data_IF_362152544907
#
_entry.id   IF_362152544907
#
_cell.length_a   1.000
_cell.length_b   1.000
_cell.length_c   1.000
_cell.angle_alpha   90.00
_cell.angle_beta   90.00
_cell.angle_gamma   90.00
#
_symmetry.space_group_name_H-M   'P 1'
#
loop_
_entity.id
_entity.type
_entity.pdbx_description
1 polymer ?
#
# COMPACT_ATOMS: atom_id res chain seq x y z
N UNK A 1 17.70 6.91 -17.36
CA UNK A 1 19.06 6.44 -17.36
C UNK A 1 19.32 5.32 -18.35
N UNK A 2 18.37 4.21 -18.03
CA UNK A 2 18.42 2.80 -19.27
C UNK A 2 18.91 2.80 -20.84
N UNK A 3 17.69 3.81 -20.53
CA UNK A 3 17.73 4.98 -22.47
C UNK A 3 19.12 4.78 -22.58
N UNK A 4 20.02 5.70 -22.35
CA UNK A 4 21.47 6.07 -23.04
C UNK A 4 21.89 4.88 -22.34
N UNK A 5 22.03 4.21 -21.59
CA UNK A 5 22.96 3.21 -21.72
C UNK A 5 22.85 1.94 -22.78
N UNK A 6 21.34 1.41 -22.84
CA UNK A 6 21.41 0.72 -24.28
C UNK A 6 21.83 1.61 -25.46
N UNK A 7 21.96 2.64 -25.94
CA UNK A 7 22.17 3.55 -27.04
C UNK A 7 23.76 3.56 -26.93
N UNK A 8 24.39 3.19 -25.44
CA UNK A 8 25.82 3.12 -25.60
C UNK A 8 26.45 1.90 -26.01
N UNK A 9 25.88 0.75 -26.02
CA UNK A 9 25.69 -0.26 -26.74
C UNK A 9 25.88 -0.24 -27.73
N UNK A 10 26.93 -0.87 -28.58
CA UNK A 10 27.19 -1.19 -30.03
C UNK A 10 26.19 -1.14 -30.84
N UNK A 11 25.07 -2.45 -31.07
CA UNK A 11 23.69 -2.28 -31.86
C UNK A 11 22.65 -2.82 -30.38
N UNK A 12 21.68 -2.12 -30.64
CA UNK A 12 20.25 -2.56 -30.29
C UNK A 12 19.27 -2.88 -30.54
N UNK A 13 19.43 -4.40 -29.86
CA UNK A 13 18.18 -4.84 -30.54
C UNK A 13 16.47 -4.43 -29.48
N UNK A 14 15.53 -4.52 -30.49
CA UNK A 14 14.25 -4.37 -29.39
C UNK A 14 13.53 -5.14 -30.05
N UNK A 15 12.25 -5.25 -29.07
CA UNK A 15 10.85 -5.89 -29.35
C UNK A 15 10.11 -4.70 -30.14
N UNK A 16 9.32 -5.06 -30.76
CA UNK A 16 8.28 -3.99 -31.38
C UNK A 16 7.27 -3.11 -30.80
N UNK A 17 7.24 -3.68 -29.74
CA UNK A 17 6.01 -2.97 -28.75
C UNK A 17 6.74 -2.83 -27.43
N UNK A 18 8.24 -3.02 -27.44
CA UNK A 18 9.02 -2.17 -26.38
C UNK A 18 9.34 -0.88 -26.53
N UNK A 19 9.46 -0.24 -25.30
CA UNK A 19 9.44 1.56 -25.12
C UNK A 19 11.24 1.52 -24.87
N UNK A 20 11.54 2.92 -25.49
CA UNK A 20 12.69 3.42 -25.11
C UNK A 20 12.63 4.80 -25.13
N UNK A 21 13.24 5.39 -23.31
CA UNK A 21 13.28 6.59 -23.42
C UNK A 21 12.45 7.01 -22.42
N UNK A 22 11.68 8.06 -22.59
CA UNK A 22 10.42 8.69 -21.63
C UNK A 22 10.59 9.69 -20.20
N UNK A 23 9.40 9.57 -19.81
CA UNK A 23 9.84 10.12 -18.15
C UNK A 23 10.06 9.06 -17.39
N UNK A 24 10.90 9.33 -16.52
CA UNK A 24 11.63 8.47 -15.06
C UNK A 24 10.91 8.66 -14.09
N UNK A 25 11.42 7.92 -13.19
CA UNK A 25 11.22 8.49 -11.56
C UNK A 25 12.10 9.76 -11.08
N UNK A 26 13.17 9.93 -11.91
CA UNK A 26 14.08 10.94 -11.77
C UNK A 26 13.70 12.16 -12.68
N UNK A 27 13.12 13.24 -11.64
CA UNK A 27 12.78 14.50 -12.85
C UNK A 27 14.23 15.49 -12.92
N UNK A 28 14.71 15.07 -14.42
CA UNK A 28 15.93 15.72 -15.00
C UNK A 28 15.31 17.41 -14.93
N UNK A 29 16.01 18.11 -14.33
CA UNK A 29 16.48 19.73 -13.78
C UNK A 29 17.25 20.12 -14.92
N UNK A 30 17.55 21.44 -15.60
CA UNK A 30 18.07 21.81 -15.93
C UNK A 30 19.72 21.34 -16.11
N UNK A 31 20.35 21.77 -15.24
CA UNK A 31 21.66 21.91 -15.13
C UNK A 31 21.83 20.33 -15.43
N UNK A 32 20.72 19.26 -14.75
CA UNK A 32 21.30 17.51 -15.14
C UNK A 32 21.04 17.19 -16.80
N UNK A 33 20.05 17.89 -17.35
CA UNK A 33 20.02 17.95 -18.68
C UNK A 33 21.39 18.19 -19.25
N UNK A 34 21.28 19.38 -18.99
CA UNK A 34 22.67 20.24 -19.47
C UNK A 34 24.24 19.18 -19.32
N UNK A 35 24.54 18.73 -18.75
CA UNK A 35 25.44 17.43 -17.80
C UNK A 35 25.05 16.52 -19.07
N UNK A 36 23.86 16.10 -18.76
CA UNK A 36 23.85 14.77 -20.10
C UNK A 36 23.88 14.84 -21.15
N UNK A 37 23.33 15.88 -21.44
CA UNK A 37 24.23 16.20 -23.07
C UNK A 37 25.21 16.74 -23.63
N UNK A 38 25.99 16.74 -22.28
CA UNK A 38 27.90 17.26 -22.42
C UNK A 38 28.38 16.50 -22.45
N UNK A 39 28.08 15.08 -21.46
CA UNK A 39 28.53 14.13 -21.36
C UNK A 39 28.52 12.94 -22.56
N UNK A 40 27.39 13.04 -22.75
CA UNK A 40 26.77 11.84 -24.26
C UNK A 40 27.62 13.04 -24.97
N UNK A 41 27.25 14.00 -25.79
CA UNK A 41 27.83 14.85 -27.10
C UNK A 41 29.38 14.65 -26.84
N UNK A 42 30.14 14.68 -25.74
CA UNK A 42 32.08 14.62 -25.73
C UNK A 42 32.39 13.22 -25.30
N UNK A 43 31.42 12.27 -24.81
CA UNK A 43 31.82 10.79 -25.14
C UNK A 43 31.75 10.03 -26.23
N UNK A 44 29.56 9.62 -25.70
CA UNK A 44 29.31 8.71 -26.82
C UNK A 44 28.90 8.56 -28.22
N UNK A 45 28.78 9.97 -28.71
CA UNK A 45 28.52 10.71 -30.06
C UNK A 45 29.46 10.91 -30.62
N UNK A 46 30.83 11.50 -29.71
CA UNK A 46 32.43 11.40 -30.46
C UNK A 46 32.78 10.23 -31.00
N UNK A 47 32.96 9.39 -30.14
CA UNK A 47 33.34 7.91 -30.44
C UNK A 47 32.62 7.46 -31.72
N UNK A 48 31.31 7.12 -31.49
CA UNK A 48 30.41 6.46 -33.16
C UNK A 48 30.27 7.55 -33.45
N UNK A 49 30.62 8.54 -33.83
CA UNK A 49 30.29 8.88 -34.66
C UNK A 49 28.78 9.53 -35.20
N UNK A 50 27.91 9.62 -33.93
CA UNK A 50 26.38 9.83 -34.17
C UNK A 50 26.00 10.95 -33.79
N UNK A 51 24.85 11.25 -34.45
CA UNK A 51 24.06 12.53 -33.78
C UNK A 51 23.91 12.26 -32.08
N UNK A 52 23.85 13.73 -31.65
CA UNK A 52 23.98 13.20 -30.27
C UNK A 52 22.34 13.76 -29.58
N UNK A 53 21.69 14.67 -30.06
CA UNK A 53 20.45 15.19 -29.80
C UNK A 53 19.26 14.16 -29.76
N UNK A 54 19.20 13.62 -30.35
CA UNK A 54 17.91 12.22 -30.38
C UNK A 54 18.30 11.17 -29.06
N UNK A 55 19.48 10.74 -28.93
CA UNK A 55 19.40 9.73 -28.06
C UNK A 55 19.36 11.11 -26.00
N UNK A 56 19.77 12.39 -26.40
CA UNK A 56 19.85 12.66 -25.01
C UNK A 56 18.57 13.69 -24.90
N UNK A 57 17.42 13.38 -26.25
CA UNK A 57 15.98 14.09 -26.42
C UNK A 57 15.05 12.47 -25.92
N UNK A 58 15.45 11.41 -25.71
CA UNK A 58 15.12 10.28 -24.96
C UNK A 58 14.75 10.66 -23.32
N UNK A 59 15.37 11.65 -22.77
CA UNK A 59 15.87 11.47 -21.21
C UNK A 59 15.82 12.69 -21.22
N UNK A 60 16.08 13.96 -21.42
CA UNK A 60 15.74 15.44 -21.52
C UNK A 60 15.12 16.34 -21.80
N UNK A 61 14.28 17.05 -20.69
CA UNK A 61 13.11 17.41 -21.03
C UNK A 61 13.42 18.62 -21.92
N UNK A 62 12.13 19.04 -22.73
CA UNK A 62 12.85 20.42 -23.65
C UNK A 62 13.89 20.24 -25.12
N UNK A 63 14.33 19.18 -25.20
CA UNK A 63 15.21 19.09 -26.20
C UNK A 63 14.10 19.16 -27.61
N UNK A 64 14.13 19.76 -28.59
CA UNK A 64 13.74 19.44 -30.01
C UNK A 64 14.31 18.91 -31.12
N UNK A 65 13.98 17.67 -31.49
CA UNK A 65 14.69 17.24 -32.23
C UNK A 65 13.83 17.14 -33.93
N UNK A 66 14.58 17.56 -35.02
CA UNK A 66 13.81 17.12 -36.35
C UNK A 66 14.39 16.29 -37.25
N UNK A 67 14.06 15.48 -37.90
CA UNK A 67 14.20 14.91 -39.06
C UNK A 67 15.07 15.50 -39.98
N UNK A 68 16.23 15.63 -40.60
CA UNK A 68 16.94 16.11 -41.65
C UNK A 68 17.60 14.90 -42.67
N UNK A 69 17.42 15.16 -43.84
CA UNK A 69 17.98 14.70 -44.84
C UNK A 69 19.04 15.26 -45.69
N UNK A 70 19.99 14.62 -46.06
CA UNK A 70 21.27 15.29 -46.57
C UNK A 70 21.20 15.17 -48.31
N UNK A 71 21.53 16.65 -48.47
CA UNK A 71 21.39 16.79 -49.98
C UNK A 71 22.45 15.72 -50.82
N UNK A 72 22.25 15.07 -51.71
CA UNK A 72 23.05 14.67 -52.71
C UNK A 72 23.08 13.12 -52.10
N UNK A 73 23.08 13.07 -50.82
CA UNK A 73 23.48 11.18 -50.07
C UNK A 73 21.98 10.51 -49.90
N UNK A 74 20.93 11.58 -49.72
CA UNK A 74 19.69 11.18 -48.97
C UNK A 74 19.82 10.41 -48.04
N UNK A 75 20.88 10.50 -47.17
CA UNK A 75 21.47 10.08 -45.69
C UNK A 75 20.35 11.02 -44.67
N UNK A 76 19.61 10.15 -44.09
CA UNK A 76 18.62 10.38 -42.70
C UNK A 76 19.45 10.48 -41.83
N UNK A 77 18.99 11.82 -40.54
CA UNK A 77 19.46 11.91 -39.21
C UNK A 77 18.51 12.83 -38.54
N UNK A 78 18.68 12.35 -37.17
CA UNK A 78 17.88 13.24 -36.61
C UNK A 78 18.71 14.56 -36.02
N UNK A 79 18.27 15.51 -35.64
CA UNK A 79 19.37 16.62 -34.96
C UNK A 79 18.26 17.45 -34.32
N UNK A 80 18.88 18.27 -33.10
CA UNK A 80 18.16 19.67 -32.77
C UNK A 80 18.44 20.81 -33.45
N UNK A 81 17.97 21.90 -33.55
CA UNK A 81 18.70 23.54 -34.06
C UNK A 81 19.94 23.31 -33.41
N UNK A 82 20.10 23.13 -32.24
CA UNK A 82 21.84 23.54 -31.64
C UNK A 82 23.04 22.21 -31.92
N UNK A 83 22.48 21.16 -32.60
CA UNK A 83 23.64 20.61 -32.91
C UNK A 83 24.07 20.52 -34.05
N UNK A 84 22.92 20.95 -35.18
CA UNK A 84 22.56 21.21 -36.37
C UNK A 84 23.24 22.49 -36.52
N UNK A 85 23.72 23.39 -35.92
CA UNK A 85 24.13 24.61 -35.95
C UNK A 85 25.53 24.69 -35.79
N UNK A 86 25.91 23.58 -34.86
CA UNK A 86 27.21 22.78 -34.56
C UNK A 86 28.31 22.17 -35.85
N UNK A 87 27.15 21.72 -36.63
CA UNK A 87 28.21 21.16 -37.67
C UNK A 87 28.53 21.95 -39.03
N UNK A 88 29.70 21.41 -39.02
CA UNK A 88 30.19 21.57 -40.47
C UNK A 88 29.78 21.75 -41.77
N UNK A 89 29.31 20.49 -41.76
CA UNK A 89 28.43 20.34 -43.05
C UNK A 89 26.50 21.17 -42.91
N UNK A 90 26.16 21.52 -42.24
CA UNK A 90 24.95 22.10 -42.04
C UNK A 90 23.66 22.39 -43.05
N UNK A 91 24.80 23.14 -44.21
CA UNK A 91 24.43 23.81 -45.37
C UNK A 91 23.56 22.08 -46.56
N UNK A 92 24.39 21.55 -46.23
CA UNK A 92 23.53 20.50 -46.35
C UNK A 92 22.44 19.26 -46.10
N UNK A 93 22.05 20.13 -45.00
CA UNK A 93 20.75 18.73 -44.75
C UNK A 93 19.24 19.82 -44.65
N UNK A 94 18.76 18.98 -45.18
CA UNK A 94 16.99 19.64 -44.94
C UNK A 94 16.39 19.50 -43.88
N UNK A 95 16.26 20.49 -42.88
CA UNK A 95 15.20 19.78 -42.19
C UNK A 95 14.14 19.87 -42.57
N UNK A 96 13.51 18.52 -42.28
CA UNK A 96 11.82 18.08 -42.32
C UNK A 96 10.77 17.86 -41.21
N UNK A 97 10.40 16.77 -41.09
CA UNK A 97 9.57 17.25 -39.98
C UNK A 97 9.90 16.73 -38.65
N UNK A 98 9.10 17.28 -37.48
CA UNK A 98 9.74 17.26 -36.27
C UNK A 98 9.71 15.72 -35.86
N UNK A 99 10.16 15.06 -34.59
CA UNK A 99 10.07 14.22 -34.22
C UNK A 99 9.39 14.00 -33.09
N UNK A 100 9.78 15.45 -32.28
CA UNK A 100 9.11 15.61 -30.95
C UNK A 100 9.87 16.49 -30.12
N UNK A 101 9.74 16.87 -28.90
CA UNK A 101 10.33 17.83 -27.82
C UNK A 101 10.19 16.76 -26.74
N UNK A 102 11.71 16.35 -26.39
CA UNK A 102 12.04 15.35 -25.15
C UNK A 102 11.24 15.62 -23.87
N UNK A 103 11.03 14.81 -22.77
CA UNK A 103 11.29 13.15 -23.21
C UNK A 103 10.90 12.55 -24.03
N UNK A 104 11.34 11.87 -24.91
CA UNK A 104 10.38 11.42 -26.04
C UNK A 104 10.88 9.72 -25.65
N UNK A 105 9.40 9.49 -25.68
CA UNK A 105 8.74 7.70 -25.16
C UNK A 105 8.64 7.22 -27.06
N UNK A 106 9.54 6.15 -27.71
CA UNK A 106 9.80 5.63 -29.00
C UNK A 106 9.32 4.41 -28.29
N UNK A 107 8.33 3.64 -29.14
CA UNK A 107 8.31 1.92 -29.69
C UNK A 107 8.87 1.25 -30.19
N UNK A 108 9.49 0.27 -30.44
CA UNK A 108 10.82 -0.26 -31.05
C UNK A 108 10.80 0.41 -32.57
N UNK A 109 9.30 0.03 -33.65
CA UNK A 109 9.38 -0.07 -34.96
C UNK A 109 9.82 1.42 -34.82
N UNK A 110 9.37 2.84 -34.27
CA UNK A 110 9.57 4.06 -33.92
C UNK A 110 11.31 4.15 -33.79
N UNK A 111 12.33 3.42 -32.94
CA UNK A 111 13.41 3.40 -32.56
C UNK A 111 14.10 2.75 -34.09
N UNK A 112 13.67 1.88 -34.78
CA UNK A 112 14.23 1.18 -35.95
C UNK A 112 14.13 2.30 -36.84
N UNK A 113 13.12 2.96 -37.09
CA UNK A 113 13.04 4.09 -38.31
C UNK A 113 13.87 5.56 -38.02
N UNK A 114 14.24 5.51 -36.64
CA UNK A 114 15.15 6.51 -36.60
C UNK A 114 16.60 6.44 -36.53
N UNK A 115 16.52 5.02 -36.72
CA UNK A 115 17.90 4.60 -36.67
C UNK A 115 18.62 4.25 -35.47
N UNK A 116 17.50 3.95 -34.38
CA UNK A 116 18.64 3.88 -33.02
C UNK A 116 18.31 1.98 -32.52
N UNK A 117 16.99 1.49 -33.12
CA UNK A 117 17.67 0.21 -33.26
C UNK A 117 17.66 -0.46 -34.13
N UNK A 118 18.86 -1.71 -34.12
CA UNK A 118 19.18 -2.21 -35.45
C UNK A 118 19.00 -2.93 -36.15
N UNK A 119 17.90 -3.94 -34.88
CA UNK A 119 17.06 -5.03 -35.10
C UNK A 119 15.96 -4.74 -34.44
N UNK A 120 14.30 -5.24 -35.36
CA UNK A 120 13.34 -5.64 -34.27
C UNK A 120 13.49 -7.28 -34.55
N UNK A 121 12.87 -7.96 -33.05
CA UNK A 121 12.83 -9.45 -33.18
C UNK A 121 11.82 -9.44 -31.88
N UNK A 122 10.73 -10.80 -32.14
CA UNK A 122 9.43 -10.39 -31.23
C UNK A 122 9.80 -11.76 -30.34
N UNK A 123 11.19 -12.65 -30.42
CA UNK A 123 12.02 -13.47 -29.26
C UNK A 123 13.13 -13.63 -29.17
N UNK A 124 13.68 -14.97 -28.91
CA UNK A 124 14.98 -14.82 -28.62
C UNK A 124 15.09 -16.00 -30.02
N UNK A 125 14.44 -16.57 -30.72
CA UNK A 125 14.33 -17.31 -31.63
C UNK A 125 14.87 -16.30 -33.10
N UNK A 126 14.08 -15.40 -32.83
CA UNK A 126 14.84 -14.43 -33.92
C UNK A 126 15.69 -13.37 -33.57
N UNK A 127 15.86 -13.32 -32.43
CA UNK A 127 17.26 -13.01 -32.42
C UNK A 127 18.43 -13.36 -32.50
N UNK A 128 18.30 -15.35 -32.58
CA UNK A 128 19.03 -15.78 -33.15
C UNK A 128 19.62 -16.19 -34.31
N UNK A 129 18.22 -16.00 -35.11
CA UNK A 129 18.06 -15.85 -36.87
C UNK A 129 18.69 -14.40 -37.14
N UNK A 130 18.80 -13.29 -36.49
CA UNK A 130 19.00 -12.16 -36.86
C UNK A 130 20.92 -12.16 -37.05
N UNK A 131 21.50 -12.73 -35.92
CA UNK A 131 23.01 -13.10 -35.68
C UNK A 131 23.37 -13.50 -36.42
N UNK A 132 22.81 -14.93 -37.03
CA UNK A 132 22.84 -16.47 -37.28
C UNK A 132 23.81 -17.00 -36.38
N UNK A 133 23.49 -17.26 -35.29
CA UNK A 133 23.95 -17.80 -33.87
C UNK A 133 23.38 -19.38 -33.89
N UNK A 134 24.27 -20.52 -34.29
CA UNK A 134 23.93 -21.81 -34.55
C UNK A 134 23.72 -22.63 -33.12
N UNK A 135 23.92 -22.30 -32.02
CA UNK A 135 23.79 -22.94 -30.57
C UNK A 135 23.06 -22.14 -29.68
N UNK A 136 22.16 -22.83 -29.40
CA UNK A 136 21.59 -22.13 -28.07
C UNK A 136 21.92 -21.11 -27.21
N UNK A 137 21.31 -20.04 -27.03
CA UNK A 137 22.03 -19.16 -26.08
C UNK A 137 21.79 -19.74 -24.37
N UNK A 138 22.56 -19.73 -23.69
CA UNK A 138 22.62 -20.05 -22.49
C UNK A 138 21.75 -18.68 -21.97
N UNK A 139 20.17 -18.61 -21.91
CA UNK A 139 19.42 -17.77 -20.88
C UNK A 139 20.09 -18.41 -19.43
N UNK A 140 20.67 -17.65 -19.00
CA UNK A 140 20.73 -16.91 -17.65
C UNK A 140 19.76 -17.25 -16.27
N UNK A 141 19.16 -18.50 -16.03
CA UNK A 141 17.78 -18.51 -15.24
C UNK A 141 18.30 -17.87 -14.04
N UNK A 142 17.56 -16.77 -13.72
CA UNK A 142 17.63 -16.22 -11.85
C UNK A 142 17.56 -16.28 -11.35
N UNK A 143 18.66 -16.84 -9.77
CA UNK A 143 19.00 -17.28 -8.92
C UNK A 143 17.36 -17.52 -7.83
N UNK A 144 17.38 -18.39 -7.32
CA UNK A 144 16.23 -18.05 -6.32
C UNK A 144 16.54 -16.79 -5.31
N UNK A 145 17.48 -16.06 -5.03
CA UNK A 145 17.14 -14.44 -4.44
C UNK A 145 16.86 -13.63 -5.29
N UNK A 146 17.38 -13.61 -7.00
CA UNK A 146 17.14 -12.68 -7.22
C UNK A 146 15.64 -12.59 -8.04
N UNK A 147 14.74 -14.21 -7.71
CA UNK A 147 13.11 -14.74 -8.02
C UNK A 147 12.32 -13.49 -7.03
N UNK A 148 13.22 -14.11 -5.33
CA UNK A 148 12.69 -13.42 -4.04
C UNK A 148 12.65 -11.92 -4.45
N UNK A 149 13.51 -11.40 -4.70
CA UNK A 149 13.98 -10.00 -4.86
C UNK A 149 12.47 -9.73 -5.81
N UNK A 150 12.62 -9.97 -6.97
CA UNK A 150 11.52 -9.96 -8.23
C UNK A 150 10.10 -9.99 -7.39
N UNK A 151 10.20 -11.17 -6.84
CA UNK A 151 8.89 -11.55 -5.75
C UNK A 151 8.31 -10.44 -4.65
N UNK A 152 9.36 -9.79 -4.18
CA UNK A 152 9.26 -8.87 -3.32
C UNK A 152 9.77 -7.58 -3.58
N UNK A 153 9.81 -6.90 -5.24
CA UNK A 153 9.60 -5.81 -5.52
C UNK A 153 8.27 -5.63 -6.54
N UNK A 154 7.41 -6.58 -6.72
CA UNK A 154 5.95 -6.95 -7.33
C UNK A 154 4.96 -5.76 -6.62
N UNK A 155 4.24 -4.90 -7.36
CA UNK A 155 2.78 -4.26 -6.90
C UNK A 155 1.97 -5.27 -6.03
N UNK A 156 1.74 -6.47 -7.00
CA UNK A 156 0.73 -7.42 -6.33
C UNK A 156 1.40 -7.98 -4.98
N UNK A 157 2.46 -8.07 -4.29
CA UNK A 157 2.93 -8.64 -3.24
C UNK A 157 2.81 -7.59 -2.01
N UNK A 158 2.95 -6.28 -2.71
CA UNK A 158 3.13 -4.91 -2.33
C UNK A 158 1.63 -4.27 -1.53
N UNK A 159 0.63 -4.50 -2.40
CA UNK A 159 -0.91 -4.30 -1.84
C UNK A 159 -1.41 -5.65 -1.26
N UNK A 160 -0.66 -7.46 -1.43
CA UNK A 160 -1.29 -8.25 -0.59
C UNK A 160 -0.92 -7.92 1.07
N UNK A 161 0.92 -7.24 0.91
CA UNK A 161 1.22 -7.13 2.27
C UNK A 161 0.64 -5.54 3.47
N UNK A 162 0.35 -4.99 2.76
CA UNK A 162 -1.17 -3.93 3.39
C UNK A 162 -1.74 -4.38 3.81
N UNK A 163 -3.02 -4.90 2.83
CA UNK A 163 -3.77 -6.02 3.65
C UNK A 163 -3.90 -6.89 4.53
N UNK A 164 -2.97 -7.78 4.38
CA UNK A 164 -2.48 -8.45 5.84
C UNK A 164 -2.15 -7.70 6.60
N UNK A 165 -1.63 -6.76 6.71
CA UNK A 165 -0.88 -5.84 7.71
C UNK A 165 -1.89 -4.93 8.61
N UNK A 166 -2.96 -4.59 7.59
CA UNK A 166 -3.90 -3.99 8.22
C UNK A 166 -5.40 -4.52 8.26
N UNK A 167 -5.37 -5.63 8.22
CA UNK A 167 -6.32 -6.69 8.44
C UNK A 167 -5.85 -7.22 10.06
N UNK A 168 -4.55 -7.65 10.21
CA UNK A 168 -3.69 -8.17 11.62
C UNK A 168 -3.81 -6.88 12.78
N UNK A 169 -3.73 -5.70 12.29
CA UNK A 169 -3.57 -4.81 12.92
C UNK A 169 -5.28 -4.47 13.29
N UNK A 170 -6.62 -4.42 12.58
CA UNK A 170 -7.78 -4.64 12.74
C UNK A 170 -8.47 -5.57 13.96
N UNK A 171 -8.12 -6.75 13.86
CA UNK A 171 -8.05 -7.87 14.61
C UNK A 171 -7.12 -7.21 15.50
N UNK A 172 -6.03 -7.15 16.01
CA UNK A 172 -5.47 -6.71 17.06
C UNK A 172 -6.56 -5.41 18.03
N UNK A 173 -6.97 -4.75 17.47
CA UNK A 173 -7.51 -3.80 17.62
C UNK A 173 -8.92 -4.00 18.44
N UNK A 174 -9.41 -4.75 17.82
CA UNK A 174 -10.77 -5.55 18.15
C UNK A 174 -10.67 -6.14 19.18
N UNK A 175 -9.49 -7.28 19.18
CA UNK A 175 -8.96 -8.26 20.15
C UNK A 175 -7.87 -8.13 21.20
N UNK A 176 -8.24 -7.15 21.63
CA UNK A 176 -6.50 -6.52 22.65
C UNK A 176 -6.26 -8.19 23.34
N UNK A 177 -4.73 -8.17 23.41
CA UNK A 177 -4.16 -9.32 24.17
C UNK A 177 -4.09 -10.67 23.75
N UNK A 178 -4.49 -11.16 22.32
CA UNK A 178 -3.80 -12.42 21.89
C UNK A 178 -2.69 -12.08 21.12
N UNK A 179 -2.76 -10.91 20.97
CA UNK A 179 -1.08 -10.66 20.42
C UNK A 179 -1.00 -11.33 19.09
N UNK A 180 -1.50 -12.12 18.46
CA UNK A 180 -1.51 -13.07 17.10
C UNK A 180 -1.97 -11.98 16.11
N UNK A 181 -2.73 -11.08 16.01
CA UNK A 181 -3.23 -9.95 14.94
C UNK A 181 -1.94 -9.23 14.81
N UNK A 182 -1.91 -8.25 15.92
CA UNK A 182 -0.52 -7.89 15.84
C UNK A 182 0.83 -7.97 15.88
N UNK A 183 1.87 -9.37 15.84
CA UNK A 183 2.44 -10.17 15.67
C UNK A 183 2.09 -10.30 13.71
N UNK A 184 1.21 -10.69 13.16
CA UNK A 184 0.63 -10.53 11.40
C UNK A 184 1.10 -9.38 11.16
N UNK A 185 0.39 -8.51 11.53
CA UNK A 185 0.57 -6.75 11.31
C UNK A 185 1.71 -6.20 11.83
N UNK A 186 2.68 -6.60 12.21
CA UNK A 186 4.31 -6.25 12.36
C UNK A 186 5.07 -6.91 11.56
N UNK A 187 4.92 -8.14 11.04
CA UNK A 187 5.62 -8.71 10.03
C UNK A 187 5.42 -8.29 9.06
N UNK A 188 3.97 -8.35 8.41
CA UNK A 188 3.87 -7.88 7.07
C UNK A 188 3.96 -6.33 6.95
N UNK A 189 4.35 -5.56 7.86
CA UNK A 189 4.68 -4.09 7.67
C UNK A 189 6.12 -4.01 7.58
N UNK A 190 6.65 -4.68 8.51
CA UNK A 190 8.05 -4.77 8.05
C UNK A 190 8.67 -5.60 6.76
N UNK A 191 7.58 -6.51 6.55
CA UNK A 191 8.08 -7.05 4.88
C UNK A 191 7.81 -6.67 3.95
N UNK A 192 6.97 -5.30 3.77
CA UNK A 192 6.14 -4.14 3.31
C UNK A 192 7.56 -3.29 3.05
N UNK A 193 8.01 -2.80 4.13
CA UNK A 193 8.89 -1.14 4.10
C UNK A 193 9.88 -2.19 3.67
N UNK A 194 10.83 -3.11 4.10
CA UNK A 194 12.14 -3.90 3.49
C UNK A 194 11.80 -4.10 2.07
N UNK A 195 10.75 -4.64 1.88
CA UNK A 195 10.65 -5.03 -0.20
C UNK A 195 10.97 -3.28 -0.89
N UNK A 196 9.85 -2.24 -0.09
CA UNK A 196 10.17 -1.19 -0.69
C UNK A 196 11.52 -0.40 -0.53
N UNK A 197 12.57 -0.42 0.44
CA UNK A 197 13.70 -0.25 0.79
C UNK A 197 14.81 -0.46 0.01
N UNK A 198 14.48 -2.58 -0.54
CA UNK A 198 15.21 -3.10 -1.52
C UNK A 198 15.22 -2.29 -3.28
N UNK A 199 13.86 -1.70 -2.75
CA UNK A 199 13.49 -1.26 -4.44
C UNK A 199 13.97 0.40 -4.56
N UNK A 200 14.73 0.91 -3.31
CA UNK A 200 15.27 2.16 -3.13
C UNK A 200 14.29 3.36 -3.05
N UNK A 201 12.73 3.09 -2.98
CA UNK A 201 11.49 4.09 -2.92
C UNK A 201 11.49 4.18 -1.33
N UNK A 202 11.75 3.43 -0.47
CA UNK A 202 11.21 3.68 0.92
C UNK A 202 12.77 3.90 1.63
N UNK A 203 12.86 4.79 2.80
CA UNK A 203 13.73 5.13 3.96
C UNK A 203 13.62 5.22 5.30
N UNK A 204 14.34 6.30 5.86
CA UNK A 204 13.81 6.15 7.35
C UNK A 204 12.46 6.85 7.78
N UNK A 205 12.54 8.19 6.67
CA UNK A 205 11.30 9.29 7.07
C UNK A 205 9.79 8.60 6.99
N UNK A 206 9.51 7.01 5.73
CA UNK A 206 8.47 6.70 5.30
C UNK A 206 8.18 5.81 6.96
N UNK A 207 9.10 5.15 7.17
CA UNK A 207 8.93 4.50 8.59
C UNK A 207 8.89 5.01 9.90
N UNK A 208 9.02 6.54 10.22
CA UNK A 208 9.08 6.97 11.28
C UNK A 208 7.79 7.99 11.36
N UNK A 209 7.57 8.01 9.77
CA UNK A 209 6.24 8.74 9.54
C UNK A 209 4.72 7.62 10.03
N UNK A 210 4.88 6.50 9.33
CA UNK A 210 4.25 5.06 9.81
C UNK A 210 4.12 5.14 11.70
N UNK A 211 4.92 4.82 12.18
CA UNK A 211 5.44 4.49 13.32
C UNK A 211 4.76 6.10 14.35
N UNK A 212 4.58 7.15 13.86
CA UNK A 212 4.28 8.49 14.48
C UNK A 212 2.78 8.42 14.18
N UNK A 213 2.06 7.93 12.99
CA UNK A 213 0.92 7.81 12.71
C UNK A 213 0.19 6.63 13.71
N UNK A 214 0.40 5.55 13.18
CA UNK A 214 0.27 4.44 14.52
C UNK A 214 0.27 4.50 15.66
N UNK A 215 1.19 5.74 15.91
CA UNK A 215 1.14 6.49 17.49
C UNK A 215 0.39 7.08 17.83
N UNK A 216 -0.08 8.27 17.21
CA UNK A 216 -1.40 8.81 16.97
C UNK A 216 -2.78 8.31 17.21
N UNK A 217 -2.87 7.21 16.20
CA UNK A 217 -3.84 6.06 16.27
C UNK A 217 -4.23 5.66 17.53
N UNK A 218 -3.03 4.89 17.99
CA UNK A 218 -3.17 4.10 19.36
C UNK A 218 -3.82 5.17 20.85
N UNK A 219 -3.06 6.38 20.96
CA UNK A 219 -2.93 7.61 21.36
C UNK A 219 -4.22 7.54 21.54
N UNK A 220 -5.33 8.01 20.23
CA UNK A 220 -6.80 8.28 20.30
C UNK A 220 -7.90 7.20 20.42
N UNK A 221 -7.00 5.97 20.68
CA UNK A 221 -7.96 4.91 21.19
C UNK A 221 -7.97 4.77 22.51
N UNK A 222 -6.65 4.68 23.13
CA UNK A 222 -6.54 4.33 24.32
C UNK A 222 -6.38 5.33 25.39
N UNK A 223 -5.80 5.99 24.76
CA UNK A 223 -5.99 7.83 26.11
C UNK A 223 -6.48 8.82 25.86
N UNK A 224 -6.94 9.17 24.76
CA UNK A 224 -7.98 10.37 24.55
C UNK A 224 -8.84 9.90 23.73
N UNK A 225 -10.09 9.02 23.93
CA UNK A 225 -11.40 8.98 23.13
C UNK A 225 -12.04 9.60 23.07
N UNK A 226 -12.68 10.09 21.66
CA UNK A 226 -13.52 10.78 21.09
C UNK A 226 -13.09 12.44 20.63
N UNK A 227 -11.68 12.65 20.53
CA UNK A 227 -11.38 13.86 20.66
C UNK A 227 -11.16 13.83 18.53
N UNK A 228 -10.87 12.72 18.07
CA UNK A 228 -10.90 12.34 16.46
C UNK A 228 -9.80 13.01 16.06
N UNK A 229 -9.21 14.04 16.72
CA UNK A 229 -8.04 14.85 15.98
C UNK A 229 -7.04 14.29 16.09
N UNK A 230 -6.36 13.29 16.66
CA UNK A 230 -5.50 12.19 16.73
C UNK A 230 -5.53 10.92 15.99
N UNK A 231 -6.34 10.22 15.98
CA UNK A 231 -6.99 9.45 14.88
C UNK A 231 -6.68 9.93 13.56
N UNK A 232 -7.40 11.02 12.81
CA UNK A 232 -7.87 11.56 11.76
C UNK A 232 -6.38 11.93 11.13
N UNK A 233 -5.79 12.73 12.09
CA UNK A 233 -3.92 13.05 11.61
C UNK A 233 -3.12 11.77 11.69
N UNK A 234 -3.45 10.91 12.80
CA UNK A 234 -2.57 9.81 12.56
C UNK A 234 -3.00 8.90 11.32
N UNK A 235 -4.21 8.54 11.23
CA UNK A 235 -4.49 8.07 9.53
C UNK A 235 -4.12 8.50 8.84
N UNK A 236 -4.09 10.18 8.32
CA UNK A 236 -3.61 10.36 7.18
C UNK A 236 -1.84 10.47 7.45
N UNK A 237 -1.03 10.40 8.69
CA UNK A 237 -0.01 9.99 8.56
C UNK A 237 0.43 8.66 7.61
N UNK A 238 -0.39 7.81 8.45
CA UNK A 238 -0.16 5.98 8.01
C UNK A 238 0.05 6.02 6.39
N UNK A 239 -1.54 6.99 5.99
CA UNK A 239 -1.73 6.90 4.40
C UNK A 239 -0.65 7.90 3.53
N UNK A 240 -0.03 8.83 4.19
CA UNK A 240 1.21 9.60 3.68
C UNK A 240 2.13 8.52 3.43
N UNK A 241 2.87 8.00 4.84
CA UNK A 241 3.72 6.96 4.87
C UNK A 241 3.66 6.55 3.83
N UNK A 242 3.10 5.34 3.51
CA UNK A 242 2.60 4.54 2.47
C UNK A 242 2.54 4.71 0.61
N UNK A 243 2.32 6.00 0.81
CA UNK A 243 2.44 6.67 -0.30
C UNK A 243 3.83 6.95 -0.53
N UNK A 244 4.51 7.41 0.08
CA UNK A 244 5.43 8.21 0.00
C UNK A 244 6.91 7.03 0.02
N UNK A 245 6.68 5.36 0.57
CA UNK A 245 7.34 4.13 0.85
C UNK A 245 7.34 4.18 -0.67
N UNK A 246 6.01 3.71 -1.27
CA UNK A 246 5.91 3.42 -2.63
C UNK A 246 6.36 4.36 -4.12
N UNK A 247 6.93 5.42 -3.79
CA UNK A 247 8.24 5.79 -4.95
C UNK A 247 8.97 6.76 -4.04
N UNK A 248 10.41 7.72 -5.17
CA UNK A 248 11.40 7.94 -4.66
C UNK A 248 11.53 8.81 -4.80
N UNK A 249 10.03 10.14 -4.83
CA UNK A 249 10.09 11.57 -4.85
C UNK A 249 9.33 12.16 -3.91
N UNK A 250 9.14 12.73 -3.37
CA UNK A 250 8.28 13.76 -2.23
C UNK A 250 7.02 14.35 -3.21
N UNK A 251 7.53 15.05 -4.28
CA UNK A 251 6.42 15.74 -4.79
C UNK A 251 6.62 15.56 -6.02
N UNK A 252 5.77 15.18 -6.59
CA UNK A 252 5.73 15.32 -8.09
C UNK A 252 6.30 16.61 -9.17
N UNK A 253 7.01 15.98 -10.13
CA UNK A 253 7.71 16.84 -11.12
C UNK A 253 7.58 16.83 -12.69
N UNK A 254 6.80 15.46 -12.95
CA UNK A 254 6.62 14.93 -14.16
C UNK A 254 5.11 14.21 -13.96
N UNK A 255 4.94 14.41 -15.32
CA UNK A 255 3.76 13.44 -15.50
C UNK A 255 3.83 12.14 -15.17
N UNK A 256 5.15 11.54 -15.28
CA UNK A 256 5.07 9.99 -15.00
C UNK A 256 4.95 10.03 -13.38
N UNK A 257 5.57 10.66 -12.43
CA UNK A 257 5.60 10.95 -10.91
C UNK A 257 4.23 10.97 -10.42
N UNK A 258 3.27 11.93 -11.37
CA UNK A 258 2.10 12.28 -11.16
C UNK A 258 1.24 10.86 -11.20
N UNK A 259 1.06 10.34 -12.32
CA UNK A 259 0.46 8.82 -12.55
C UNK A 259 0.86 8.05 -11.98
N UNK A 260 2.55 7.91 -11.29
CA UNK A 260 2.80 7.03 -10.26
C UNK A 260 1.97 7.42 -8.64
N UNK A 261 1.89 8.33 -8.16
CA UNK A 261 1.40 8.90 -7.16
C UNK A 261 -0.28 8.62 -7.34
N UNK A 262 -0.67 8.77 -8.34
CA UNK A 262 -2.41 8.37 -8.33
C UNK A 262 -2.26 6.99 -7.70
N UNK A 263 -1.21 6.29 -8.94
CA UNK A 263 -1.39 4.57 -8.63
C UNK A 263 -1.40 3.93 -7.16
N UNK A 264 -0.26 4.65 -6.40
CA UNK A 264 -0.21 4.46 -5.48
C UNK A 264 -0.76 4.98 -4.37
N UNK A 265 -1.34 6.43 -4.34
CA UNK A 265 -2.99 6.63 -3.80
C UNK A 265 -4.12 5.43 -3.91
N UNK A 266 -4.45 4.95 -5.25
CA UNK A 266 -5.66 3.72 -5.22
C UNK A 266 -5.20 2.47 -4.67
N UNK A 267 -3.88 2.46 -4.75
CA UNK A 267 -3.84 1.22 -3.79
C UNK A 267 -3.83 1.34 -2.44
N UNK A 268 -3.00 2.16 -2.08
CA UNK A 268 -3.44 2.39 -0.63
C UNK A 268 -4.77 2.64 -0.07
N UNK A 269 -5.66 3.38 -0.71
CA UNK A 269 -7.07 3.51 -0.50
C UNK A 269 -7.86 2.52 -0.42
N UNK A 270 -7.60 1.83 -1.96
CA UNK A 270 -7.90 0.15 -2.36
C UNK A 270 -7.82 -0.91 -0.88
N UNK A 271 -6.30 -1.07 -0.39
CA UNK A 271 -5.94 -1.57 0.17
C UNK A 271 -6.94 -1.27 1.95
N UNK A 272 -7.05 -0.03 2.05
CA UNK A 272 -7.53 0.37 3.43
C UNK A 272 -8.95 -0.02 3.44
N UNK A 273 -9.95 -0.12 1.61
CA UNK A 273 -11.13 -0.16 1.89
C UNK A 273 -11.61 -1.56 2.16
N UNK A 274 -10.50 -2.24 1.57
CA UNK A 274 -10.05 -3.72 1.54
C UNK A 274 -10.16 -4.52 3.01
N UNK A 275 -8.98 -3.76 4.06
CA UNK A 275 -9.63 -3.68 5.49
C UNK A 275 -10.76 -3.76 5.73
N UNK A 276 -11.39 -2.64 5.72
CA UNK A 276 -12.63 -2.03 6.35
C UNK A 276 -14.08 -2.87 5.79
N UNK A 277 -13.80 -3.45 4.27
CA UNK A 277 -14.34 -4.61 3.77
C UNK A 277 -14.56 -6.04 4.73
N UNK A 278 -13.44 -6.63 4.87
CA UNK A 278 -13.07 -7.57 5.46
C UNK A 278 -13.78 -7.55 7.11
N UNK A 279 -13.23 -6.45 7.61
CA UNK A 279 -13.95 -6.20 9.26
C UNK A 279 -15.09 -6.12 9.34
N UNK A 280 -15.90 -5.38 8.22
CA UNK A 280 -17.42 -5.46 7.71
C UNK A 280 -18.16 -7.02 7.71
N UNK A 281 -17.28 -7.86 6.97
CA UNK A 281 -17.79 -8.99 6.59
C UNK A 281 -17.78 -9.78 7.94
N UNK A 282 -16.40 -9.80 8.53
CA UNK A 282 -16.00 -10.71 9.42
C UNK A 282 -16.77 -10.66 10.85
N UNK A 283 -17.03 -9.03 11.16
CA UNK A 283 -18.35 -8.90 12.11
C UNK A 283 -19.90 -9.28 12.04
N UNK A 284 -19.92 -9.02 10.12
CA UNK A 284 -21.26 -9.80 10.04
C UNK A 284 -21.50 -11.29 9.88
N UNK A 285 -20.64 -11.69 9.85
CA UNK A 285 -20.34 -13.63 9.76
C UNK A 285 -19.63 -13.70 10.40
N UNK A 286 -18.95 -13.67 11.31
CA UNK A 286 -18.03 -14.55 12.32
C UNK A 286 -19.20 -15.01 13.54
N UNK A 287 -20.05 -14.25 14.21
CA UNK A 287 -21.13 -14.36 14.85
C UNK A 287 -21.92 -15.93 14.41
N UNK A 288 -21.72 -15.95 13.24
CA UNK A 288 -23.16 -17.19 12.67
C UNK A 288 -22.40 -18.67 12.10
N UNK A 289 -21.19 -18.36 12.86
CA UNK A 289 -19.82 -19.75 12.02
C UNK A 289 -20.05 -20.79 13.44
N UNK A 290 -19.76 -21.76 12.77
CA UNK A 290 -20.70 -22.67 14.07
C UNK A 290 -19.34 -22.90 14.68
N UNK A 291 -18.27 -22.73 14.24
CA UNK A 291 -16.64 -23.05 14.70
C UNK A 291 -16.64 -22.09 16.57
N UNK A 292 -16.97 -20.78 16.20
CA UNK A 292 -16.67 -19.59 16.90
C UNK A 292 -18.08 -19.65 18.27
N UNK A 293 -19.28 -20.61 17.91
CA UNK A 293 -20.39 -20.37 18.76
C UNK A 293 -20.26 -20.96 19.97
N UNK A 294 -19.27 -22.02 20.26
CA UNK A 294 -18.85 -22.31 21.48
C UNK A 294 -17.80 -21.68 22.02
N UNK A 295 -17.25 -21.04 21.73
CA UNK A 295 -16.26 -19.63 21.91
C UNK A 295 -16.80 -18.41 22.86
N UNK A 296 -17.57 -18.42 21.93
CA UNK A 296 -18.25 -16.85 22.34
C UNK A 296 -18.89 -16.89 23.65
N UNK A 297 -18.62 -16.31 24.69
CA UNK A 297 -19.30 -16.38 26.09
C UNK A 297 -20.78 -15.91 25.65
N UNK A 298 -21.74 -16.14 25.37
CA UNK A 298 -23.25 -16.15 25.39
C UNK A 298 -23.31 -15.51 26.81
N UNK A 299 -23.38 -13.77 26.79
CA UNK A 299 -23.96 -13.18 27.99
C UNK A 299 -25.13 -14.11 28.72
N UNK A 300 -25.07 -14.21 30.10
CA UNK A 300 -25.87 -14.96 30.71
C UNK A 300 -27.19 -14.41 30.09
N UNK A 301 -28.56 -14.91 29.80
CA UNK A 301 -29.43 -14.49 29.57
C UNK A 301 -29.85 -13.29 30.82
N UNK A 302 -29.60 -12.46 31.58
CA UNK A 302 -30.03 -11.79 32.34
C UNK A 302 -31.64 -11.92 32.53
N UNK A 303 -32.49 -12.69 32.77
CA UNK A 303 -33.62 -12.96 33.18
C UNK A 303 -34.16 -11.27 33.12
N UNK A 304 -34.90 -10.74 32.29
CA UNK A 304 -35.97 -9.69 31.82
C UNK A 304 -36.44 -9.37 32.85
N UNK A 305 -35.93 -8.55 34.30
CA UNK A 305 -37.12 -8.40 34.99
C UNK A 305 -37.92 -7.50 34.36
N UNK A 306 -39.75 -7.99 34.04
CA UNK A 306 -40.74 -7.14 33.62
C UNK A 306 -40.46 -5.73 34.11
N UNK A 307 -40.57 -5.08 32.97
CA UNK A 307 -40.35 -3.68 33.24
C UNK A 307 -41.94 -3.41 33.24
N UNK A 308 -41.96 -3.33 35.00
CA UNK A 308 -43.59 -3.00 35.28
C UNK A 308 -43.93 -4.20 36.19
N UNK A 309 -43.36 -4.58 36.83
CA UNK A 309 -43.59 -5.42 38.28
C UNK A 309 -44.05 -4.22 39.33
N UNK A 310 -45.27 -4.44 39.67
CA UNK A 310 -45.53 -3.38 41.09
C UNK A 310 -44.83 -4.47 42.19
N UNK A 311 -43.62 -4.16 42.88
CA UNK A 311 -42.42 -4.95 43.52
C UNK A 311 -43.33 -4.71 44.87
N UNK A 312 -44.06 -3.79 44.84
CA UNK A 312 -44.71 -3.96 46.40
C UNK A 312 -45.81 -5.18 46.03
N UNK A 313 -46.45 -5.36 45.28
CA UNK A 313 -46.98 -6.69 45.74
C UNK A 313 -46.39 -8.25 46.06
N UNK A 314 -45.34 -7.95 46.48
CA UNK A 314 -44.29 -9.44 46.48
C UNK A 314 -43.97 -9.05 48.23
N UNK A 315 -44.41 -7.89 49.18
CA UNK A 315 -44.28 -7.66 49.87
C UNK A 315 -45.17 -9.04 50.62
N UNK A 316 -44.48 -9.32 52.09
CA UNK A 316 -44.81 -10.55 52.94
C UNK A 316 -44.95 -12.05 52.21
N UNK A 317 -44.22 -12.05 50.59
CA UNK A 317 -43.85 -13.50 50.13
C UNK A 317 -42.80 -14.08 50.78
N UNK A 318 -43.11 -15.13 50.60
CA UNK A 318 -41.96 -15.84 51.31
C UNK A 318 -41.08 -16.60 50.16
N UNK A 319 -39.94 -16.72 50.22
CA UNK A 319 -38.50 -17.30 49.28
C UNK A 319 -37.98 -17.91 49.96
N UNK A 320 -36.50 -18.42 49.19
CA UNK A 320 -35.68 -19.17 49.85
C UNK A 320 -34.40 -18.36 48.69
N UNK A 321 -33.19 -17.93 49.66
CA UNK A 321 -31.65 -17.59 49.35
C UNK A 321 -31.44 -18.77 48.44
N UNK A 322 -30.81 -17.99 46.94
CA UNK A 322 -29.81 -18.84 46.34
C UNK A 322 -28.51 -18.51 46.51
N UNK A 323 -28.03 -17.70 46.78
CA UNK A 323 -26.80 -17.09 47.01
C UNK A 323 -26.64 -16.56 48.14
N UNK A 324 -25.67 -16.58 48.90
CA UNK A 324 -25.67 -15.42 50.15
C UNK A 324 -25.54 -14.28 50.20
N UNK A 325 -26.56 -13.74 51.32
CA UNK A 325 -26.59 -12.35 51.10
C UNK A 325 -25.52 -11.88 52.86
N UNK A 326 -24.51 -10.72 51.86
CA UNK A 326 -23.86 -9.79 52.66
C UNK A 326 -23.53 -8.49 52.10
N UNK A 327 -24.39 -7.42 52.44
CA UNK A 327 -25.93 -7.96 52.87
C UNK A 327 -26.78 -8.09 51.23
N UNK A 328 -26.34 -7.94 50.44
CA UNK A 328 -26.97 -8.26 48.92
C UNK A 328 -26.92 -9.44 48.67
N UNK A 329 -28.07 -10.18 47.59
CA UNK A 329 -27.31 -11.22 47.53
C UNK A 329 -28.69 -11.78 46.18
N UNK A 330 -28.67 -12.77 45.45
CA UNK A 330 -30.37 -13.24 45.06
C UNK A 330 -30.92 -14.52 46.19
N UNK A 331 -32.22 -14.47 46.02
CA UNK A 331 -33.26 -15.16 46.51
C UNK A 331 -34.05 -15.42 45.24
N UNK A 332 -34.92 -16.48 45.78
CA UNK A 332 -36.38 -16.87 44.37
C UNK A 332 -37.25 -16.91 45.66
N UNK A 333 -38.43 -15.97 45.30
CA UNK A 333 -39.25 -15.50 45.36
C UNK A 333 -40.38 -15.14 44.13
N UNK A 334 -41.75 -15.74 44.83
CA UNK A 334 -42.33 -16.19 43.69
C UNK A 334 -41.86 -17.16 42.63
N UNK A 335 -41.63 -17.75 42.61
CA UNK A 335 -40.49 -18.69 41.52
C UNK A 335 -39.41 -17.84 40.83
N UNK A 336 -39.16 -16.48 40.97
CA UNK A 336 -38.36 -15.91 39.95
C UNK A 336 -37.09 -15.69 41.09
N UNK A 337 -35.78 -16.07 40.15
CA UNK A 337 -34.75 -15.36 41.18
C UNK A 337 -34.28 -14.03 40.79
N UNK A 338 -34.38 -13.46 41.74
CA UNK A 338 -34.37 -11.72 42.32
C UNK A 338 -33.12 -11.50 43.05
N UNK A 339 -32.30 -10.19 43.19
CA UNK A 339 -31.61 -9.71 43.45
C UNK A 339 -32.63 -8.79 44.86
N UNK A 340 -31.78 -9.73 46.10
CA UNK A 340 -32.64 -9.16 47.51
C UNK A 340 -31.19 -8.92 48.26
N UNK A 341 -31.79 -7.91 49.09
CA UNK A 341 -30.81 -7.25 50.31
C UNK A 341 -31.56 -7.65 51.76
N UNK A 342 -30.68 -8.33 52.46
CA UNK A 342 -30.79 -8.75 54.14
C UNK A 342 -30.99 -7.05 55.10
N UNK A 343 -31.99 -7.51 55.93
CA UNK A 343 -31.98 -6.70 56.95
C UNK A 343 -31.06 -6.76 57.94
N UNK A 344 -29.57 -6.26 57.59
CA UNK A 344 -28.44 -6.54 58.69
C UNK A 344 -27.71 -7.58 59.05
N UNK A 345 -28.67 -8.86 58.61
CA UNK A 345 -27.87 -10.45 58.96
C UNK A 345 -27.32 -10.73 57.40
N UNK A 346 -26.22 -11.87 57.75
CA UNK A 346 -25.82 -12.52 56.76
C UNK A 346 -26.48 -13.51 56.90
N UNK A 347 -26.99 -14.01 55.93
CA UNK A 347 -28.11 -15.08 55.51
C UNK A 347 -26.84 -15.98 54.53
N UNK A 348 -27.10 -17.70 54.45
CA UNK A 348 -26.94 -18.81 53.90
C UNK A 348 -27.66 -18.93 52.94
N UNK A 349 -27.11 -19.29 51.47
CA UNK A 349 -27.70 -20.06 50.91
C UNK A 349 -28.59 -20.97 51.25
N UNK A 350 -30.30 -20.98 50.53
CA UNK A 350 -31.40 -22.54 50.94
C UNK A 350 -31.85 -22.04 52.34
N UNK A 351 -31.39 -20.49 52.84
CA UNK A 351 -32.62 -20.19 53.90
C UNK A 351 -33.72 -19.80 53.54
N UNK A 352 -34.66 -19.82 53.94
CA UNK A 352 -36.03 -19.85 54.05
C UNK A 352 -36.01 -18.07 54.89
N UNK A 353 -36.78 -17.08 53.51
CA UNK A 353 -36.76 -15.41 53.87
C UNK A 353 -38.73 -14.91 53.54
N UNK A 354 -38.50 -13.97 54.42
CA UNK A 354 -39.65 -13.15 53.72
C UNK A 354 -39.43 -12.20 53.39
N UNK A 355 -40.18 -11.26 52.19
CA UNK A 355 -39.83 -10.24 51.46
C UNK A 355 -40.62 -9.07 53.10
N UNK A 356 -39.78 -8.10 53.40
CA UNK A 356 -40.15 -7.34 54.20
C UNK A 356 -40.42 -5.38 54.12
N UNK A 357 -39.72 -5.41 53.00
CA UNK A 357 -39.81 -3.99 52.54
C UNK A 357 -39.33 -4.25 50.94
N UNK A 358 -39.88 -2.75 50.38
CA UNK A 358 -39.59 -2.70 49.02
C UNK A 358 -38.67 -1.19 49.06
N UNK A 359 -37.65 -0.75 48.94
CA UNK A 359 -36.80 0.26 48.64
C UNK A 359 -36.03 0.27 47.45
N UNK A 360 -35.45 1.48 46.52
CA UNK A 360 -35.33 1.79 46.04
C UNK A 360 -34.98 1.02 44.54
N UNK A 361 -36.26 0.11 44.29
CA UNK A 361 -36.24 -0.83 43.67
C UNK A 361 -35.79 -2.42 43.52
N UNK A 362 -35.08 -2.27 45.30
CA UNK A 362 -34.91 -3.91 45.82
C UNK A 362 -35.78 -4.58 47.10
N UNK A 363 -35.62 -5.88 46.36
CA UNK A 363 -36.53 -6.24 47.97
C UNK A 363 -35.95 -6.69 49.05
N UNK A 364 -36.13 -5.81 50.31
CA UNK A 364 -35.39 -6.35 51.72
C UNK A 364 -36.18 -7.66 52.36
N UNK A 365 -35.28 -8.37 52.67
CA UNK A 365 -35.66 -9.70 52.95
C UNK A 365 -35.31 -9.99 54.35
N UNK A 366 -36.18 -10.82 55.47
CA UNK A 366 -35.52 -11.19 56.77
C UNK A 366 -35.77 -13.04 56.57
N UNK A 367 -34.68 -13.48 57.28
CA UNK A 367 -34.92 -15.10 57.34
C UNK A 367 -36.02 -15.16 58.72
N UNK A 368 -36.76 -16.05 58.35
CA UNK A 368 -37.98 -16.48 58.81
C UNK A 368 -37.76 -17.26 59.93
#
# INVERSE_FOLDING_TARGET
>A
DAALVALACDELVMHPAAALGGEGNAAIGARQGEAIAEGWRGGVAQVRGRPWSLPVALVVPGVDVSRAVQRGTGRVACFSAAELARRPDRDTWEIGQPVGTGPLLLDGRKAESLGLATHLVDDVAGLRQAYGLAADMAIAEPGWAERLLTALASPELAWLLLLIGGAGLYIELKTPGVGLGGFVSMVAFIVYFWSQHLQGTSGWLEVMLFLAGLFCVAAEIFVLPGVGVLGLGGGLLVIASLVLASQSFVLPANDYQIRRMEWSLVGVLGATAGVATIGFLLRHWLPATPVLRDVLLVPPVEAVEPAGEDLDALLGVDGTTTSRLAPAGKARIAGIVRDVTSDGALIEPGVAVRVIDCRGGRLHVRPL
#
